data_IF_902983811236
#
_entry.id   IF_902983811236
#
_cell.length_a   1.000
_cell.length_b   1.000
_cell.length_c   1.000
_cell.angle_alpha   90.00
_cell.angle_beta   90.00
_cell.angle_gamma   90.00
#
_symmetry.space_group_name_H-M   'P 1'
#
loop_
_entity.id
_entity.type
_entity.pdbx_description
1 polymer ?
#
# COMPACT_ATOMS: atom_id res chain seq x y z
N UNK A 1 -10.66 10.76 -3.26
CA UNK A 1 -10.22 9.88 -3.61
C UNK A 1 -8.84 9.49 -3.06
N UNK A 2 -8.26 8.37 -3.25
CA UNK A 2 -6.58 7.86 -3.26
C UNK A 2 -6.54 7.22 -4.75
N UNK A 3 -5.32 7.56 -5.48
CA UNK A 3 -5.01 7.28 -6.68
C UNK A 3 -3.53 6.73 -6.28
N UNK A 4 -3.03 5.39 -7.24
CA UNK A 4 -1.65 5.35 -7.33
C UNK A 4 -1.34 6.08 -8.50
N UNK A 5 0.00 6.59 -8.61
CA UNK A 5 1.24 7.28 -9.61
C UNK A 5 0.22 6.72 -10.83
N UNK A 6 0.24 7.47 -11.97
CA UNK A 6 0.78 6.28 -13.10
C UNK A 6 1.93 6.10 -13.70
N UNK A 7 2.12 5.22 -13.84
CA UNK A 7 3.30 4.31 -14.66
C UNK A 7 4.30 3.79 -13.61
N UNK A 8 3.76 3.38 -12.58
CA UNK A 8 4.49 2.71 -11.21
C UNK A 8 4.16 1.06 -12.34
N UNK A 9 5.15 0.82 -12.12
CA UNK A 9 5.28 -1.24 -12.01
C UNK A 9 5.61 -1.77 -10.42
N UNK A 10 5.09 -2.79 -10.43
CA UNK A 10 5.08 -3.70 -9.18
C UNK A 10 4.93 -5.08 -9.62
N UNK A 11 5.94 -5.46 -8.78
CA UNK A 11 6.12 -6.78 -8.58
C UNK A 11 5.97 -7.39 -6.84
N UNK A 12 4.72 -8.10 -6.88
CA UNK A 12 4.34 -8.84 -5.50
C UNK A 12 4.51 -9.91 -5.29
N UNK A 13 5.41 -10.27 -4.40
CA UNK A 13 5.41 -11.79 -3.84
C UNK A 13 5.10 -12.03 -2.24
N UNK A 14 5.31 -13.23 -1.84
CA UNK A 14 5.47 -13.10 -0.40
C UNK A 14 6.11 -12.83 0.55
N UNK A 15 7.50 -12.40 -0.06
CA UNK A 15 8.16 -11.27 1.10
C UNK A 15 8.18 -10.24 0.84
N UNK A 16 7.18 -9.79 0.05
CA UNK A 16 7.00 -8.07 0.28
C UNK A 16 6.66 -7.66 -1.62
N UNK A 17 7.08 -6.43 -1.65
CA UNK A 17 6.77 -5.44 -3.36
C UNK A 17 7.55 -4.83 -3.67
N UNK A 18 8.70 -4.94 -4.90
CA UNK A 18 9.08 -4.24 -5.66
C UNK A 18 8.26 -2.70 -6.27
N UNK A 19 8.18 -2.00 -5.73
CA UNK A 19 7.73 -0.45 -7.12
C UNK A 19 8.83 0.13 -7.46
N UNK A 20 8.86 0.21 -8.60
CA UNK A 20 9.13 1.00 -9.95
C UNK A 20 8.72 1.87 -10.57
N UNK A 21 9.31 2.86 -9.95
CA UNK A 21 9.05 4.28 -11.12
C UNK A 21 10.25 4.58 -12.03
N UNK A 22 9.76 4.21 -13.29
CA UNK A 22 10.51 4.25 -14.53
C UNK A 22 11.08 5.79 -14.59
N UNK A 23 10.04 6.62 -14.84
CA UNK A 23 10.32 8.02 -15.30
C UNK A 23 11.50 9.11 -14.17
N UNK A 24 11.10 8.49 -13.11
CA UNK A 24 12.08 9.27 -12.01
C UNK A 24 12.90 8.42 -11.66
N UNK A 25 13.38 7.08 -12.10
CA UNK A 25 14.57 6.29 -11.82
C UNK A 25 14.47 5.95 -10.49
N UNK A 26 13.64 5.80 -9.32
CA UNK A 26 13.32 5.42 -8.15
C UNK A 26 12.61 4.05 -8.46
N UNK A 27 13.26 3.45 -6.96
CA UNK A 27 12.67 1.85 -6.65
C UNK A 27 12.20 1.99 -4.68
N UNK A 28 11.34 1.32 -4.71
CA UNK A 28 10.91 1.28 -3.36
C UNK A 28 10.30 0.16 -3.28
N UNK A 29 10.85 -0.45 -1.94
CA UNK A 29 10.67 -1.98 -1.45
C UNK A 29 9.52 -2.05 -0.18
N UNK A 30 8.46 -2.80 -0.35
CA UNK A 30 7.73 -2.84 0.85
C UNK A 30 8.01 -4.29 1.21
N UNK A 31 7.44 -4.25 3.04
CA UNK A 31 7.84 -5.44 3.46
C UNK A 31 6.29 -6.37 2.95
N UNK A 32 6.26 -7.08 3.57
CA UNK A 32 5.11 -8.17 3.41
C UNK A 32 3.45 -7.81 3.52
N UNK A 33 3.28 -6.96 4.85
CA UNK A 33 2.55 -6.44 4.53
C UNK A 33 2.10 -5.17 4.37
N UNK A 34 3.06 -4.32 3.91
CA UNK A 34 2.92 -3.13 2.98
C UNK A 34 2.42 -3.66 1.62
N UNK A 35 3.17 -5.00 1.03
CA UNK A 35 2.67 -5.43 -0.15
C UNK A 35 1.27 -5.94 -0.11
N UNK A 36 0.93 -6.32 1.05
CA UNK A 36 -0.81 -6.73 0.66
C UNK A 36 -1.42 -5.83 0.43
N UNK A 37 -1.28 -4.80 1.30
CA UNK A 37 -2.12 -3.37 1.52
C UNK A 37 -2.03 -2.45 0.07
N UNK A 38 -0.12 -2.70 -0.39
CA UNK A 38 -0.83 -2.20 -2.22
C UNK A 38 -1.45 -3.26 -3.34
N UNK A 39 -1.04 -4.24 -2.90
CA UNK A 39 -2.11 -5.30 -4.16
C UNK A 39 -3.62 -4.94 -4.06
N UNK A 40 -3.85 -4.39 -2.63
CA UNK A 40 -5.24 -4.07 -2.80
C UNK A 40 -6.01 -2.74 -2.64
N UNK A 41 -4.89 -1.93 -2.73
CA UNK A 41 -5.11 -0.69 -3.68
C UNK A 41 -5.04 -0.52 -5.09
N UNK A 42 -4.45 -1.43 -5.42
CA UNK A 42 -4.10 -1.36 -7.23
C UNK A 42 -5.56 -2.32 -7.61
N UNK A 43 -6.25 -3.23 -6.73
CA UNK A 43 -7.61 -3.56 -7.20
C UNK A 43 -8.64 -2.64 -6.81
N UNK A 44 -8.66 -1.15 -6.20
CA UNK A 44 -9.06 -0.30 -6.24
C UNK A 44 -10.08 -0.85 -4.52
N UNK A 45 -9.67 -1.17 -3.72
CA UNK A 45 -10.05 -1.51 -2.71
C UNK A 45 -10.00 -0.56 -1.43
N UNK A 46 -11.08 0.21 -1.05
CA UNK A 46 -11.20 0.90 -0.08
C UNK A 46 -10.50 0.56 1.21
N UNK A 47 -10.02 1.64 1.80
CA UNK A 47 -9.00 1.33 2.89
C UNK A 47 -9.60 0.60 3.90
N UNK A 48 -11.28 1.17 4.28
CA UNK A 48 -11.95 0.66 5.51
C UNK A 48 -11.94 -1.03 4.97
N UNK A 49 -12.13 -1.30 3.69
CA UNK A 49 -12.15 -2.43 3.44
C UNK A 49 -10.71 -3.59 4.18
N UNK A 50 -9.16 -2.77 3.37
CA UNK A 50 -8.09 -3.18 3.71
C UNK A 50 -8.00 -3.40 5.19
N UNK A 51 -8.37 -2.33 6.11
CA UNK A 51 -8.16 -2.58 7.15
C UNK A 51 -8.88 -3.82 8.22
N UNK A 52 -9.94 -3.45 7.55
CA UNK A 52 -11.14 -4.65 8.33
C UNK A 52 -10.37 -6.24 7.47
N UNK A 53 -9.82 -6.57 6.03
CA UNK A 53 -9.78 -7.83 5.94
C UNK A 53 -8.08 -8.13 6.91
N UNK A 54 -7.18 -7.13 7.18
CA UNK A 54 -6.04 -7.44 7.30
C UNK A 54 -6.38 -7.63 8.58
N UNK A 55 -7.24 -6.67 9.50
CA UNK A 55 -7.32 -7.22 11.44
C UNK A 55 -7.72 -8.64 11.18
N UNK A 56 -8.65 -9.34 10.04
CA UNK A 56 -9.43 -10.35 10.07
C UNK A 56 -8.13 -11.27 9.84
N UNK A 57 -7.30 -11.38 8.89
CA UNK A 57 -6.25 -12.43 8.64
C UNK A 57 -5.30 -12.35 9.55
N UNK A 58 -4.72 -11.30 10.26
CA UNK A 58 -3.89 -11.17 11.38
C UNK A 58 -3.80 -11.46 12.68
N UNK A 59 -5.35 -11.35 13.31
CA UNK A 59 -6.55 -11.52 14.36
C UNK A 59 -5.74 -10.26 15.36
N UNK A 60 -5.33 -9.65 14.32
CA UNK A 60 -4.54 -7.52 15.15
C UNK A 60 -6.09 -7.02 15.53
N UNK A 61 -6.27 -6.30 16.55
CA UNK A 61 -7.23 -5.05 16.94
C UNK A 61 -7.23 -4.32 15.42
N UNK A 62 -8.41 -3.83 15.25
CA UNK A 62 -8.48 -3.17 14.18
C UNK A 62 -8.02 -1.54 14.47
N UNK A 63 -8.32 -0.97 15.35
CA UNK A 63 -7.83 0.15 15.32
C UNK A 63 -6.07 0.40 15.41
N UNK A 64 -5.35 -0.49 15.78
CA UNK A 64 -4.02 -0.87 15.54
C UNK A 64 -3.57 -1.11 14.17
N UNK A 65 -4.61 -1.92 13.43
CA UNK A 65 -4.62 -2.16 11.88
C UNK A 65 -4.61 -0.62 11.23
N UNK A 66 -5.65 0.05 11.32
CA UNK A 66 -6.06 1.41 10.79
C UNK A 66 -5.02 2.47 10.88
N UNK A 67 -4.59 2.17 11.85
CA UNK A 67 -3.18 3.33 12.23
C UNK A 67 -1.88 2.43 11.74
N UNK A 68 -2.07 1.74 11.59
CA UNK A 68 -0.61 0.91 11.03
C UNK A 68 -0.91 1.54 9.28
N UNK A 69 -1.90 1.17 8.84
CA UNK A 69 -2.39 1.38 7.47
C UNK A 69 -1.83 2.60 7.15
N UNK A 70 -3.15 3.97 8.05
CA UNK A 70 -3.05 5.40 8.01
C UNK A 70 -1.45 5.85 7.34
N UNK A 71 -0.61 5.21 8.66
CA UNK A 71 0.90 5.95 8.61
C UNK A 71 1.64 5.09 7.31
N UNK A 72 1.18 3.92 6.98
CA UNK A 72 1.86 3.74 5.60
C UNK A 72 1.51 4.18 4.49
N UNK A 73 -0.06 4.57 4.43
CA UNK A 73 -0.29 5.62 3.58
C UNK A 73 -0.29 6.96 3.17
N UNK A 74 0.52 7.75 4.57
CA UNK A 74 1.70 8.71 4.75
C UNK A 74 2.93 8.85 3.68
N UNK A 75 3.22 7.69 4.19
CA UNK A 75 4.52 7.26 3.75
C UNK A 75 4.62 6.91 2.35
N UNK A 76 3.30 6.27 1.94
CA UNK A 76 3.45 6.04 -0.18
C UNK A 76 3.46 7.67 -0.41
N UNK A 77 2.40 8.57 -0.07
CA UNK A 77 2.31 9.84 -0.35
C UNK A 77 3.73 10.35 -0.20
N UNK A 78 4.43 10.47 0.55
CA UNK A 78 5.82 10.91 0.54
C UNK A 78 6.85 10.62 -0.55
N UNK A 79 6.76 9.14 -0.56
CA UNK A 79 7.40 9.04 -1.90
C UNK A 79 6.60 9.31 -3.50
N UNK A 80 5.91 10.24 -3.50
CA UNK A 80 5.40 10.42 -4.13
C UNK A 80 4.30 8.70 -5.12
N UNK A 81 3.99 7.78 -4.48
CA UNK A 81 3.90 6.58 -4.89
C UNK A 81 1.99 6.81 -5.71
N UNK A 82 1.60 7.69 -4.08
CA UNK A 82 -0.25 8.01 -3.94
C UNK A 82 -0.11 9.38 -4.75
N UNK A 83 -0.95 9.68 -5.18
CA UNK A 83 -1.47 10.96 -5.35
C UNK A 83 -2.88 11.68 -4.51
N UNK A 84 -2.80 12.41 -4.21
CA UNK A 84 -3.61 13.06 -3.46
C UNK A 84 -4.26 14.36 -4.48
N UNK A 85 -5.85 14.36 -4.47
CA UNK A 85 -6.70 15.17 -5.21
C UNK A 85 -7.15 16.29 -3.63
#
# INVERSE_FOLDING_TARGET
>A
MLTITPNLRSVVDHDGAVILDIPNNAMTTLNSTGAYVWERLERGMTLTAIVAELASETGTDEAVVAKDVDAFMEELKSKQLLAAF
#
